data_IF_599264998078
#
_entry.id   IF_599264998078
#
_cell.length_a   1.000
_cell.length_b   1.000
_cell.length_c   1.000
_cell.angle_alpha   90.00
_cell.angle_beta   90.00
_cell.angle_gamma   90.00
#
_symmetry.space_group_name_H-M   'P 1'
#
loop_
_entity.id
_entity.type
_entity.pdbx_description
1 polymer ?
#
# COMPACT_ATOMS: atom_id res chain seq x y z
N UNK A 1 12.03 -2.03 -4.31
CA UNK A 1 11.04 -0.78 -3.69
C UNK A 1 10.03 -1.32 -2.56
N UNK A 2 9.76 -1.23 -1.43
CA UNK A 2 8.69 -1.88 -0.85
C UNK A 2 7.84 -0.90 -0.16
N UNK A 3 6.33 -1.42 -0.42
CA UNK A 3 5.74 -0.48 -0.19
C UNK A 3 4.59 -1.47 1.12
N UNK A 4 4.70 -1.07 2.69
CA UNK A 4 3.97 -1.55 3.26
C UNK A 4 3.07 -0.19 4.28
N UNK A 5 2.50 -0.84 4.95
CA UNK A 5 1.68 -0.48 6.30
C UNK A 5 2.49 0.71 7.15
N UNK A 6 2.30 1.54 7.56
CA UNK A 6 2.42 2.12 8.95
C UNK A 6 2.12 1.58 10.55
N UNK A 7 1.69 0.60 10.02
CA UNK A 7 1.62 -0.26 11.46
C UNK A 7 2.98 -0.84 12.37
N UNK A 8 3.37 -0.71 13.70
CA UNK A 8 4.52 -0.87 14.20
C UNK A 8 4.47 -2.13 14.16
N UNK A 9 4.14 -3.39 13.83
CA UNK A 9 4.38 -4.13 13.89
C UNK A 9 4.91 -5.04 12.08
N UNK A 10 4.24 -4.04 11.24
CA UNK A 10 5.11 -4.34 9.86
C UNK A 10 6.44 -3.53 9.51
N UNK A 11 7.05 -4.14 9.99
CA UNK A 11 8.90 -3.92 10.04
C UNK A 11 9.26 -4.60 8.30
N UNK A 12 9.18 -4.14 7.29
CA UNK A 12 9.59 -4.77 5.94
C UNK A 12 11.27 -5.39 6.03
N UNK A 13 12.38 -4.64 7.14
CA UNK A 13 13.84 -4.96 7.38
C UNK A 13 13.65 -6.58 7.84
N UNK A 14 12.58 -7.27 8.96
CA UNK A 14 12.59 -7.79 9.89
C UNK A 14 11.96 -8.87 8.91
N UNK A 15 10.53 -8.68 8.60
CA UNK A 15 10.08 -9.57 7.79
C UNK A 15 10.40 -10.26 6.26
N UNK A 16 11.27 -9.46 5.77
CA UNK A 16 12.34 -10.09 4.38
C UNK A 16 13.56 -10.42 5.02
N UNK A 17 14.05 -10.22 6.11
CA UNK A 17 15.28 -10.64 6.74
C UNK A 17 16.43 -9.64 5.81
N UNK A 18 16.02 -8.19 5.46
CA UNK A 18 16.84 -6.92 4.52
C UNK A 18 17.84 -6.86 5.82
N UNK A 19 19.29 -7.12 5.03
CA UNK A 19 20.25 -6.27 5.90
C UNK A 19 20.45 -4.43 5.48
N UNK A 20 20.99 -3.56 6.19
CA UNK A 20 20.82 -1.94 5.75
C UNK A 20 20.92 -1.73 4.34
N UNK A 21 20.36 -0.59 4.01
CA UNK A 21 20.48 -0.35 2.67
C UNK A 21 19.74 -0.78 1.37
N UNK A 22 19.29 -2.07 1.36
CA UNK A 22 19.04 -3.53 0.19
C UNK A 22 17.90 -2.80 -0.37
N UNK A 23 17.00 -2.07 0.18
CA UNK A 23 15.21 -1.98 -0.40
C UNK A 23 15.15 0.10 -0.10
N UNK A 24 14.78 0.38 -0.81
CA UNK A 24 13.60 1.38 -0.50
C UNK A 24 12.46 0.80 0.12
N UNK A 25 12.05 1.40 1.50
CA UNK A 25 11.17 1.51 2.24
C UNK A 25 9.82 2.41 1.93
N UNK A 26 8.86 2.59 1.15
CA UNK A 26 7.82 3.46 1.90
C UNK A 26 6.48 3.03 2.37
N UNK A 27 6.20 3.37 3.71
CA UNK A 27 5.04 3.08 4.36
C UNK A 27 3.72 4.53 4.14
N UNK A 28 2.76 3.90 4.71
CA UNK A 28 1.37 4.46 4.17
C UNK A 28 0.36 3.87 4.97
N UNK A 29 -0.68 4.30 5.48
CA UNK A 29 -2.17 4.01 5.58
C UNK A 29 -2.35 2.78 4.81
N UNK A 30 -2.60 1.13 5.57
CA UNK A 30 -2.82 -0.13 4.75
C UNK A 30 -1.55 -0.60 3.67
N UNK A 31 -0.52 0.42 3.69
CA UNK A 31 0.45 -0.43 2.66
C UNK A 31 -0.21 -0.21 0.44
N UNK A 32 -1.10 0.83 0.89
CA UNK A 32 -1.40 1.14 -0.36
C UNK A 32 -0.67 1.68 -1.41
N UNK A 33 -0.35 0.92 -2.30
CA UNK A 33 0.60 1.08 -3.73
C UNK A 33 0.12 2.61 -4.56
N UNK A 34 -1.32 3.32 -4.72
CA UNK A 34 -1.75 4.09 -5.54
C UNK A 34 -1.47 5.41 -4.61
N UNK A 35 -1.32 5.28 -3.59
CA UNK A 35 -0.88 6.48 -2.04
C UNK A 35 0.80 6.79 -2.29
N UNK A 36 1.50 5.63 -3.14
CA UNK A 36 2.67 5.37 -3.28
C UNK A 36 2.95 6.02 -4.30
N UNK A 37 2.34 5.71 -5.47
CA UNK A 37 2.60 5.60 -6.73
C UNK A 37 3.30 7.27 -7.57
N UNK A 38 3.34 8.53 -7.24
CA UNK A 38 4.06 9.42 -7.15
C UNK A 38 5.59 9.35 -6.71
N UNK A 39 6.14 8.45 -5.86
CA UNK A 39 6.82 8.27 -4.81
C UNK A 39 7.74 6.96 -5.96
N UNK A 40 7.10 6.04 -6.45
CA UNK A 40 7.47 4.97 -7.07
C UNK A 40 8.30 5.79 -8.55
N UNK A 41 7.54 6.64 -9.26
CA UNK A 41 7.45 6.70 -10.51
C UNK A 41 8.64 7.96 -10.42
N UNK A 42 8.30 8.82 -9.51
CA UNK A 42 9.76 9.93 -8.99
C UNK A 42 11.27 8.70 -9.06
N UNK A 43 11.26 7.75 -8.32
CA UNK A 43 12.04 6.89 -8.00
C UNK A 43 12.61 5.90 -8.84
N UNK A 44 11.66 5.63 -9.48
CA UNK A 44 11.71 4.76 -10.96
C UNK A 44 12.97 5.07 -11.91
N UNK A 45 12.10 6.62 -12.31
CA UNK A 45 12.74 7.82 -12.75
C UNK A 45 14.11 8.10 -12.41
N UNK A 46 14.53 7.86 -11.67
CA UNK A 46 16.04 8.04 -11.00
C UNK A 46 16.93 6.91 -10.98
N UNK A 47 16.37 5.76 -10.57
CA UNK A 47 16.87 4.65 -10.42
C UNK A 47 16.81 3.13 -10.78
N UNK A 48 15.39 3.26 -12.26
CA UNK A 48 15.68 2.17 -12.61
C UNK A 48 14.75 0.90 -11.69
N UNK A 49 13.50 1.41 -11.04
CA UNK A 49 13.71 -0.04 -10.25
C UNK A 49 13.39 -1.36 -10.90
N UNK A 50 13.82 -2.29 -10.16
CA UNK A 50 13.54 -3.66 -11.12
C UNK A 50 12.69 -4.26 -10.21
N UNK A 51 12.37 -3.80 -8.89
CA UNK A 51 11.05 -4.92 -8.30
C UNK A 51 10.09 -3.73 -7.39
N UNK A 52 9.12 -4.27 -7.57
CA UNK A 52 8.00 -3.38 -6.39
C UNK A 52 7.20 -4.85 -5.55
N UNK A 53 7.75 -4.53 -4.24
CA UNK A 53 6.83 -5.09 -3.21
C UNK A 53 5.17 -4.57 -2.40
N UNK A 54 4.20 -4.85 -2.91
CA UNK A 54 3.29 -4.78 -1.79
C UNK A 54 3.18 -5.82 -1.15
N UNK A 55 3.28 -4.66 0.15
CA UNK A 55 2.68 -5.76 1.75
C UNK A 55 1.83 -5.00 2.21
N UNK A 56 0.69 -5.69 2.32
CA UNK A 56 -0.64 -5.75 3.01
C UNK A 56 -0.35 -6.81 4.71
N UNK A 57 -1.29 -6.95 5.55
CA UNK A 57 -1.27 -7.40 6.57
C UNK A 57 -3.01 -7.52 7.30
N UNK A 58 -2.81 -9.06 7.98
CA UNK A 58 -3.85 -9.38 8.67
C UNK A 58 -4.14 -8.40 10.13
N UNK A 59 -4.82 -8.47 10.58
CA UNK A 59 -5.62 -6.96 11.79
C UNK A 59 -5.15 -5.42 11.07
N UNK A 60 -5.28 -5.38 9.69
CA UNK A 60 -5.21 -4.28 9.68
C UNK A 60 -6.34 -2.99 9.88
N UNK A 61 -5.83 -2.14 10.75
CA UNK A 61 -6.96 -0.94 10.73
C UNK A 61 -7.31 -0.27 9.50
N UNK A 62 -7.14 -0.38 8.66
CA UNK A 62 -8.22 0.02 7.30
C UNK A 62 -9.27 -0.68 6.88
N UNK A 63 -9.41 -1.62 7.56
CA UNK A 63 -10.48 -2.55 7.96
C UNK A 63 -11.75 -2.31 8.68
N UNK A 64 -11.49 -1.66 9.48
CA UNK A 64 -12.32 -1.50 10.69
C UNK A 64 -13.31 -0.10 10.30
N UNK A 65 -12.37 0.52 9.04
CA UNK A 65 -14.44 1.59 8.79
C UNK A 65 -14.01 1.52 6.91
N UNK A 66 -14.59 1.72 6.01
CA UNK A 66 -15.61 2.27 4.90
C UNK A 66 -14.93 4.00 4.96
N UNK A 67 -14.40 4.08 3.63
CA UNK A 67 -14.17 5.73 3.23
C UNK A 67 -15.08 6.55 3.35
N UNK A 68 -16.31 5.83 3.40
CA UNK A 68 -17.31 6.98 3.76
C UNK A 68 -17.95 7.28 5.15
N UNK A 69 -17.79 5.80 5.88
CA UNK A 69 -17.16 6.35 7.61
C UNK A 69 -16.58 7.14 8.13
N UNK A 70 -14.94 6.76 7.51
CA UNK A 70 -14.34 8.08 7.59
C UNK A 70 -14.75 9.50 7.38
N UNK A 71 -15.42 9.59 6.41
CA UNK A 71 -15.46 11.17 5.35
C UNK A 71 -16.90 11.38 6.66
N UNK A 72 -17.79 10.37 7.17
CA UNK A 72 -18.65 10.98 7.96
C UNK A 72 -17.80 11.69 9.39
N UNK A 73 -17.06 11.10 9.75
CA UNK A 73 -16.46 11.34 10.99
C UNK A 73 -15.49 12.22 10.94
N UNK A 74 -15.35 12.99 9.99
CA UNK A 74 -13.96 13.43 9.94
C UNK A 74 -15.55 14.97 9.69
N UNK A 75 -16.38 14.86 9.04
CA UNK A 75 -17.31 15.85 8.44
C UNK A 75 -18.36 16.63 9.81
N UNK A 76 -17.90 15.61 10.81
CA UNK A 76 -18.61 16.03 12.17
C UNK A 76 -18.04 17.03 13.08
N UNK A 77 -16.66 16.89 12.53
CA UNK A 77 -15.73 17.96 13.74
C UNK A 77 -15.00 18.95 12.57
N UNK A 78 -15.54 19.00 11.24
CA UNK A 78 -14.76 20.24 10.72
C UNK A 78 -15.92 21.32 9.87
N UNK A 79 -15.73 22.41 10.07
CA UNK A 79 -16.91 23.54 9.16
C UNK A 79 -17.21 23.13 8.05
N UNK A 80 -18.28 22.66 7.36
CA UNK A 80 -18.81 22.69 5.99
C UNK A 80 -18.00 23.65 4.75
N UNK A 81 -17.68 24.26 5.04
CA UNK A 81 -16.74 24.85 4.06
C UNK A 81 -15.64 23.88 3.41
N UNK A 82 -14.93 23.05 4.16
CA UNK A 82 -14.02 22.18 3.93
C UNK A 82 -14.55 20.54 3.49
N UNK A 83 -16.07 20.23 3.13
CA UNK A 83 -16.32 18.89 3.19
C UNK A 83 -15.93 18.59 1.56
N UNK A 84 -15.34 19.25 0.82
CA UNK A 84 -15.35 18.70 -1.13
C UNK A 84 -14.04 18.65 -0.55
N UNK A 85 -13.08 18.85 0.19
CA UNK A 85 -11.43 18.98 0.28
C UNK A 85 -11.75 17.09 1.04
N UNK A 86 -12.82 16.79 1.97
CA UNK A 86 -12.41 15.81 2.85
C UNK A 86 -13.10 14.54 1.36
N UNK A 87 -14.24 14.70 0.43
CA UNK A 87 -14.95 14.22 -0.13
C UNK A 87 -13.62 13.93 -1.59
N UNK A 88 -12.79 14.83 -1.86
CA UNK A 88 -11.94 14.56 -2.47
C UNK A 88 -11.02 13.59 -2.23
N UNK A 89 -10.64 13.48 -1.18
CA UNK A 89 -9.39 12.66 -0.32
C UNK A 89 -10.06 10.66 -0.64
N UNK A 90 -9.39 10.30 -1.48
CA UNK A 90 -8.97 8.46 -0.92
C UNK A 90 -8.58 8.25 0.04
N UNK A 91 -9.33 7.05 0.57
CA UNK A 91 -8.29 6.95 1.86
C UNK A 91 -8.19 5.20 2.02
N UNK A 92 -8.41 4.90 1.05
CA UNK A 92 -7.79 3.43 0.61
C UNK A 92 -8.23 2.25 1.85
N UNK A 93 -9.60 2.26 2.28
CA UNK A 93 -10.57 1.21 3.07
C UNK A 93 -10.18 0.01 2.41
N UNK A 94 -9.78 -0.74 3.25
CA UNK A 94 -9.64 -2.27 2.87
C UNK A 94 -11.01 -2.97 3.20
N UNK A 95 -11.41 -4.20 2.16
CA UNK A 95 -12.39 -5.31 2.84
C UNK A 95 -12.06 -6.67 2.94
N UNK A 96 -10.99 -7.34 2.11
CA UNK A 96 -10.56 -8.30 2.74
C UNK A 96 -8.72 -8.10 2.19
N UNK A 97 -7.95 -8.76 2.81
CA UNK A 97 -6.20 -8.38 2.94
C UNK A 97 -5.86 -9.12 1.49
N UNK A 98 -6.05 -10.16 1.43
CA UNK A 98 -5.25 -10.59 0.66
C UNK A 98 -6.16 -10.31 -0.98
N UNK A 99 -7.34 -10.18 -1.11
CA UNK A 99 -7.93 -9.25 -2.34
C UNK A 99 -7.39 -8.12 -2.61
N UNK A 100 -6.99 -7.36 -1.85
CA UNK A 100 -6.61 -5.84 -1.61
C UNK A 100 -5.28 -5.81 -2.23
N UNK A 101 -4.25 -7.09 -1.76
CA UNK A 101 -3.37 -7.22 -2.51
C UNK A 101 -3.57 -7.11 -3.90
N UNK A 102 -4.26 -8.22 -4.29
CA UNK A 102 -4.54 -8.85 -5.65
C UNK A 102 -4.56 -7.37 -6.55
N UNK A 103 -5.79 -6.74 -5.59
CA UNK A 103 -6.30 -5.11 -6.75
C UNK A 103 -5.06 -4.37 -6.55
N UNK A 104 -4.12 -4.06 -5.86
CA UNK A 104 -3.18 -3.07 -5.79
C UNK A 104 -2.37 -3.47 -6.71
N UNK A 105 -1.86 -5.30 -6.98
CA UNK A 105 -0.98 -5.66 -8.23
C UNK A 105 -1.24 -5.40 -9.38
N UNK A 106 -2.74 -6.24 -9.17
CA UNK A 106 -3.14 -5.66 -10.84
C UNK A 106 -3.51 -4.40 -11.32
N UNK A 107 -3.86 -3.57 -10.43
CA UNK A 107 -3.88 -1.85 -10.87
C UNK A 107 -2.27 -1.18 -11.41
N UNK A 108 -1.44 -1.96 -10.10
CA UNK A 108 -0.10 -1.23 -10.53
C UNK A 108 0.58 -1.90 -12.01
N UNK A 109 0.09 -2.97 -12.36
CA UNK A 109 0.74 -4.13 -13.70
C UNK A 109 -0.75 -3.46 -14.66
N UNK A 110 -1.13 -2.67 -14.61
CA UNK A 110 -2.01 -2.16 -15.51
C UNK A 110 -2.30 -0.59 -15.65
N UNK A 111 -1.52 0.14 -14.81
CA UNK A 111 -1.27 1.44 -14.66
C UNK A 111 -0.16 2.17 -16.02
N UNK A 112 -0.85 2.85 -16.81
CA UNK A 112 -0.53 3.23 -17.99
C UNK A 112 0.91 4.13 -17.89
N UNK A 113 0.89 4.58 -16.93
CA UNK A 113 2.08 5.51 -16.16
C UNK A 113 3.07 4.30 -15.85
N UNK A 114 3.27 3.26 -15.70
CA UNK A 114 4.28 2.25 -15.30
C UNK A 114 5.31 2.00 -16.11
N UNK A 115 6.68 1.88 -16.35
CA UNK A 115 6.62 0.71 -17.48
C UNK A 115 6.74 -0.73 -17.46
N UNK A 116 6.60 -1.15 -18.65
CA UNK A 116 6.30 -2.62 -18.40
C UNK A 116 7.29 -3.34 -17.90
N UNK A 117 8.79 -3.32 -17.99
CA UNK A 117 9.43 -4.62 -16.99
C UNK A 117 9.36 -3.86 -15.38
N UNK A 118 9.17 -2.72 -14.89
CA UNK A 118 8.57 -2.68 -13.13
C UNK A 118 7.03 -3.19 -13.48
N UNK A 119 6.13 -3.20 -14.04
CA UNK A 119 5.05 -3.73 -14.31
C UNK A 119 5.60 -6.02 -13.84
N UNK A 120 6.45 -5.94 -14.85
CA UNK A 120 6.83 -7.47 -14.31
C UNK A 120 7.10 -7.42 -13.13
N UNK A 121 7.75 -6.83 -12.41
CA UNK A 121 8.73 -6.89 -11.21
C UNK A 121 7.47 -6.93 -10.20
N UNK A 122 6.26 -6.05 -10.42
CA UNK A 122 5.63 -6.18 -9.15
C UNK A 122 5.00 -7.36 -8.23
N UNK A 123 4.91 -7.60 -7.41
CA UNK A 123 4.55 -9.00 -6.29
C UNK A 123 3.84 -8.14 -5.29
N UNK A 124 3.32 -9.05 -4.84
CA UNK A 124 2.02 -8.91 -3.46
C UNK A 124 2.14 -9.98 -2.57
N UNK A 125 2.13 -9.50 -0.99
CA UNK A 125 2.45 -10.19 -0.33
C UNK A 125 1.58 -9.95 1.27
N UNK A 126 1.32 -11.16 1.59
CA UNK A 126 0.08 -10.39 3.31
C UNK A 126 1.51 -11.12 4.08
N UNK A 127 1.39 -10.11 4.92
CA UNK A 127 2.08 -10.46 6.69
C UNK A 127 0.80 -11.00 7.62
N UNK A 128 1.66 -11.59 8.26
CA UNK A 128 0.78 -12.51 9.44
C UNK A 128 1.14 -11.61 10.34
N UNK A 129 0.53 -10.88 11.34
CA UNK A 129 1.09 -9.42 12.20
C UNK A 129 1.56 -10.35 13.26
N UNK A 130 0.59 -11.73 13.82
CA UNK A 130 0.71 -12.76 14.94
C UNK A 130 2.02 -13.97 15.02
N UNK A 131 2.38 -13.83 13.54
CA UNK A 131 3.02 -14.70 13.25
C UNK A 131 4.31 -14.12 13.21
N UNK A 132 4.42 -13.27 12.40
CA UNK A 132 5.41 -12.75 12.13
C UNK A 132 5.86 -13.33 10.78
N UNK A 133 5.15 -13.79 9.88
CA UNK A 133 5.28 -14.18 8.41
C UNK A 133 4.84 -14.01 7.72
N UNK A 134 5.81 -13.27 6.47
CA UNK A 134 5.03 -12.88 5.07
C UNK A 134 5.10 -13.90 4.45
N UNK A 135 3.87 -13.45 3.42
CA UNK A 135 3.47 -14.99 2.71
C UNK A 135 3.48 -14.41 0.82
N UNK A 136 3.72 -14.94 -0.42
CA UNK A 136 2.92 -13.81 -1.16
C UNK A 136 1.88 -14.35 -1.57
N UNK A 137 1.66 -13.82 -2.21
CA UNK A 137 -0.15 -13.93 -3.08
C UNK A 137 0.03 -14.52 -4.37
N UNK A 138 -0.02 -15.29 -4.83
CA UNK A 138 -0.36 -16.00 -6.13
C UNK A 138 -1.77 -14.59 -6.46
N UNK A 139 -1.09 -13.85 -7.97
CA UNK A 139 -1.47 -12.66 -8.67
C UNK A 139 -1.49 -13.13 -10.02
N UNK A 140 -2.92 -13.43 -10.61
CA UNK A 140 -3.02 -13.76 -12.09
C UNK A 140 -2.03 -13.16 -13.26
#
# INVERSE_FOLDING_TARGET
>A
MIVACLDPRCDPTKFFNLDGYEAIVHRNAGGNIRHALRDILMLDRAFDLNEVAVVHHTDCGTLTSTDEQIRTHIKARVDKAHWAEVDAIEFGSMVDVEESVKTDVEWFRTNPLVREELKQGCQGFVLDTQAGKVQRVDVD
#
